data_IF_738339076581
#
_entry.id   IF_738339076581
#
_cell.length_a   1.000
_cell.length_b   1.000
_cell.length_c   1.000
_cell.angle_alpha   90.00
_cell.angle_beta   90.00
_cell.angle_gamma   90.00
#
_symmetry.space_group_name_H-M   'P 1'
#
loop_
_entity.id
_entity.type
_entity.pdbx_description
1 polymer ?
#
# COMPACT_ATOMS: atom_id res chain seq x y z
N UNK A 1 -6.27 15.41 15.23
CA UNK A 1 -5.50 14.22 14.28
C UNK A 1 -5.82 14.56 13.22
N UNK A 2 -5.23 15.17 12.18
CA UNK A 2 -5.22 15.25 10.84
C UNK A 2 -4.79 13.99 10.20
N UNK A 3 -5.19 13.64 8.99
CA UNK A 3 -4.66 12.36 8.07
C UNK A 3 -3.15 12.85 8.03
N UNK A 4 -2.68 14.11 7.66
CA UNK A 4 -1.28 14.58 7.53
C UNK A 4 -0.30 13.82 8.91
N UNK A 5 -0.63 13.93 9.78
CA UNK A 5 -0.34 13.71 11.25
C UNK A 5 0.26 12.33 10.83
N UNK A 6 0.30 11.46 10.16
CA UNK A 6 0.20 9.82 9.75
C UNK A 6 0.75 9.46 8.40
N UNK A 7 0.63 10.37 7.54
CA UNK A 7 0.72 10.10 6.33
C UNK A 7 1.75 11.40 5.63
N UNK A 8 2.23 11.53 4.70
CA UNK A 8 3.06 12.28 3.41
C UNK A 8 2.44 12.10 2.38
N UNK A 9 2.58 13.28 1.69
CA UNK A 9 2.22 12.57 -0.20
C UNK A 9 3.64 12.25 -0.37
N UNK A 10 3.75 11.35 -1.32
CA UNK A 10 5.04 11.34 -1.48
C UNK A 10 5.95 11.97 -2.42
N UNK A 11 6.71 12.92 -2.37
CA UNK A 11 7.20 13.85 -3.08
C UNK A 11 7.32 13.94 -4.45
N UNK A 12 7.74 12.27 -4.85
CA UNK A 12 8.57 11.84 -6.42
C UNK A 12 7.03 11.33 -7.23
N UNK A 13 6.48 10.86 -6.77
CA UNK A 13 4.81 11.03 -7.30
C UNK A 13 4.11 11.74 -7.11
N UNK A 14 4.03 12.99 -6.10
CA UNK A 14 3.49 13.75 -5.71
C UNK A 14 1.90 13.16 -5.66
N UNK A 15 1.79 12.09 -4.74
CA UNK A 15 0.79 11.87 -4.47
C UNK A 15 0.27 10.54 -5.28
N UNK A 16 0.25 10.42 -6.51
CA UNK A 16 -0.42 9.13 -7.41
C UNK A 16 0.16 7.95 -7.46
N UNK A 17 1.26 7.62 -6.77
CA UNK A 17 1.62 6.37 -6.56
C UNK A 17 2.84 5.93 -7.80
N UNK A 18 2.25 6.60 -8.96
CA UNK A 18 3.44 6.10 -9.74
C UNK A 18 4.04 6.81 -10.42
N UNK A 19 4.70 6.18 -11.61
CA UNK A 19 5.73 6.91 -11.90
C UNK A 19 5.65 6.94 -13.70
N UNK A 20 5.85 7.61 -14.48
CA UNK A 20 5.69 7.73 -15.99
C UNK A 20 6.55 6.73 -16.38
N UNK A 21 6.17 5.69 -17.28
CA UNK A 21 7.11 4.97 -17.75
C UNK A 21 7.52 5.62 -19.20
N UNK A 22 8.99 4.76 -19.67
CA UNK A 22 9.55 5.49 -20.72
C UNK A 22 10.53 4.66 -20.97
N UNK A 23 9.64 4.04 -22.58
CA UNK A 23 10.72 2.87 -23.80
C UNK A 23 12.41 3.45 -23.82
N UNK A 24 12.88 2.73 -24.61
CA UNK A 24 14.45 2.55 -24.69
C UNK A 24 14.84 3.73 -25.22
N UNK A 25 13.63 4.63 -26.04
CA UNK A 25 14.02 5.67 -26.73
C UNK A 25 13.48 7.28 -26.10
N UNK A 26 13.24 7.08 -24.84
CA UNK A 26 13.00 8.19 -23.98
C UNK A 26 11.62 8.97 -24.14
N UNK A 27 10.78 7.86 -25.16
CA UNK A 27 9.36 8.36 -25.06
C UNK A 27 8.26 7.80 -24.19
N UNK A 28 7.72 8.94 -23.73
CA UNK A 28 7.00 9.02 -22.18
C UNK A 28 5.82 8.03 -23.24
N UNK A 29 5.32 6.64 -22.21
CA UNK A 29 4.59 5.91 -22.74
C UNK A 29 3.02 5.85 -21.48
N UNK A 30 2.23 6.36 -21.62
CA UNK A 30 1.05 6.18 -20.69
C UNK A 30 0.65 5.01 -20.48
N UNK A 31 0.81 4.12 -20.73
CA UNK A 31 0.65 2.80 -20.54
C UNK A 31 2.03 2.11 -19.77
N UNK A 32 2.75 2.52 -19.74
CA UNK A 32 3.90 1.95 -18.68
C UNK A 32 4.16 2.69 -17.61
N UNK A 33 2.95 2.81 -16.91
CA UNK A 33 3.00 3.16 -15.29
C UNK A 33 3.62 2.48 -14.54
N UNK A 34 4.67 2.75 -13.91
CA UNK A 34 5.54 1.53 -12.91
C UNK A 34 5.32 2.54 -11.46
N UNK A 35 5.09 1.39 -10.60
CA UNK A 35 4.89 1.82 -9.46
C UNK A 35 6.03 2.60 -9.03
N UNK A 36 5.74 3.88 -8.31
CA UNK A 36 6.19 4.99 -7.65
C UNK A 36 7.66 3.63 -6.90
N UNK A 37 8.15 4.25 -7.11
CA UNK A 37 9.72 3.14 -6.23
C UNK A 37 9.97 3.78 -5.05
N UNK A 38 9.61 4.99 -4.37
CA UNK A 38 9.93 5.44 -3.08
C UNK A 38 8.83 5.00 -2.46
N UNK A 39 7.73 5.19 -3.17
CA UNK A 39 6.32 4.99 -2.27
C UNK A 39 5.85 3.43 -2.14
N UNK A 40 6.49 2.49 -2.86
CA UNK A 40 6.10 1.24 -3.48
C UNK A 40 4.80 1.09 -3.94
N UNK A 41 4.17 2.28 -4.85
CA UNK A 41 2.84 2.23 -5.63
C UNK A 41 1.73 3.07 -4.23
N UNK A 42 2.03 3.52 -3.37
CA UNK A 42 0.93 3.52 -1.80
C UNK A 42 0.36 5.11 -2.09
N UNK A 43 1.51 6.11 -3.26
CA UNK A 43 1.17 7.02 -3.15
C UNK A 43 1.50 8.43 -2.00
N UNK A 44 1.41 7.74 -0.83
CA UNK A 44 2.32 8.34 0.66
C UNK A 44 3.49 7.50 0.95
N UNK A 45 4.27 8.79 2.31
CA UNK A 45 5.25 7.87 3.38
C UNK A 45 4.39 8.65 4.77
N UNK A 46 4.58 7.33 5.60
CA UNK A 46 4.39 7.51 6.90
C UNK A 46 5.23 8.48 7.68
N UNK A 47 4.69 9.23 8.30
CA UNK A 47 5.10 10.04 9.06
C UNK A 47 5.89 9.27 10.15
N UNK A 48 6.25 9.79 11.36
CA UNK A 48 7.32 8.78 12.38
C UNK A 48 6.24 8.54 13.20
N UNK A 49 4.85 9.51 13.41
CA UNK A 49 3.62 8.70 13.99
C UNK A 49 3.41 8.16 13.50
N UNK A 50 2.73 7.69 12.02
CA UNK A 50 2.27 6.87 11.02
C UNK A 50 2.69 5.73 11.01
N UNK A 51 4.15 5.40 11.27
CA UNK A 51 4.98 4.40 11.73
C UNK A 51 4.67 3.41 12.83
N UNK A 52 4.74 4.44 13.69
CA UNK A 52 4.73 3.83 15.36
C UNK A 52 3.09 3.54 15.89
N UNK A 53 1.56 4.14 15.12
CA UNK A 53 0.96 3.71 15.06
C UNK A 53 0.77 2.06 13.70
N UNK A 54 1.33 2.28 13.05
CA UNK A 54 1.26 1.08 12.45
C UNK A 54 1.97 0.07 12.56
N UNK A 55 3.02 -0.26 13.14
CA UNK A 55 3.54 -1.31 14.32
C UNK A 55 3.29 -1.57 15.49
N UNK A 56 1.89 -0.77 15.84
CA UNK A 56 1.16 -0.76 17.21
C UNK A 56 0.13 -1.90 16.91
N UNK A 57 -0.39 -1.57 15.30
CA UNK A 57 -1.31 -2.19 15.18
C UNK A 57 -1.47 -3.04 13.81
N UNK A 58 0.17 -3.08 13.02
CA UNK A 58 0.12 -4.57 12.50
C UNK A 58 -0.24 -6.04 12.71
N UNK A 59 0.43 -6.15 14.06
CA UNK A 59 -0.26 -7.87 14.77
C UNK A 59 -1.53 -8.32 14.75
N UNK A 60 -2.19 -7.20 14.85
CA UNK A 60 -3.83 -7.37 15.04
C UNK A 60 -4.57 -7.26 13.90
N UNK A 61 -4.55 -6.61 12.50
CA UNK A 61 -4.36 -6.46 11.43
C UNK A 61 -4.00 -8.13 10.99
N UNK A 62 -3.06 -8.49 10.95
CA UNK A 62 -3.08 -9.63 10.59
C UNK A 62 -3.45 -10.80 10.88
N UNK A 63 -3.99 -10.72 12.28
CA UNK A 63 -4.66 -12.03 12.67
C UNK A 63 -6.08 -12.20 12.25
N UNK A 64 -6.63 -10.37 12.58
CA UNK A 64 -8.16 -10.55 11.60
C UNK A 64 -7.81 -10.64 9.86
N UNK A 65 -6.70 -10.71 8.93
CA UNK A 65 -6.95 -11.05 7.67
C UNK A 65 -6.56 -12.82 7.80
N UNK A 66 -6.19 -13.19 8.85
CA UNK A 66 -5.62 -14.64 9.33
C UNK A 66 -7.17 -15.07 9.36
N UNK A 67 -7.97 -14.81 10.81
CA UNK A 67 -9.34 -14.89 10.65
C UNK A 67 -10.22 -15.29 9.63
N UNK A 68 -10.22 -13.71 8.81
CA UNK A 68 -11.09 -14.02 7.53
C UNK A 68 -10.63 -15.20 6.87
N UNK A 69 -9.49 -15.43 6.11
CA UNK A 69 -8.76 -16.37 5.09
C UNK A 69 -9.16 -17.68 5.72
N UNK A 70 -9.34 -18.03 7.22
CA UNK A 70 -9.64 -18.74 7.85
C UNK A 70 -11.49 -19.54 7.87
N UNK A 71 -12.21 -18.47 7.57
CA UNK A 71 -13.50 -18.25 7.72
C UNK A 71 -14.08 -18.51 5.88
N UNK A 72 -13.32 -18.10 5.23
CA UNK A 72 -13.57 -17.61 4.00
C UNK A 72 -12.91 -18.81 3.04
N UNK A 73 -12.63 -20.43 3.90
CA UNK A 73 -11.75 -21.14 3.12
C UNK A 73 -13.13 -22.59 2.72
N UNK A 74 -13.09 -22.72 1.52
CA UNK A 74 -14.10 -23.54 1.58
C UNK A 74 -14.65 -24.64 1.59
N UNK A 75 -13.04 -25.47 2.57
CA UNK A 75 -12.54 -26.53 3.39
C UNK A 75 -13.52 -26.54 4.52
N UNK A 76 -13.74 -25.91 5.27
CA UNK A 76 -14.24 -25.29 6.45
C UNK A 76 -16.02 -25.39 6.48
N UNK A 77 -16.90 -25.51 4.90
CA UNK A 77 -18.23 -25.45 5.21
C UNK A 77 -18.65 -26.97 5.13
N UNK A 78 -17.75 -27.86 4.99
CA UNK A 78 -18.18 -29.32 4.41
C UNK A 78 -18.28 -29.79 6.30
N UNK A 79 -18.62 -29.30 7.74
CA UNK A 79 -18.23 -30.42 8.53
C UNK A 79 -19.25 -29.91 9.32
N UNK A 80 -20.39 -30.65 9.07
CA UNK A 80 -21.43 -30.77 9.70
C UNK A 80 -22.47 -32.18 8.93
#
# INVERSE_FOLDING_TARGET
MLITDLKTPCERCKGSGFEAGYDENGSLQSRLHKNCSECLGKGYLLTALGREIWELLQPLIQDLIQAEQRSNNPFNQNSL
#
